data_IF_789835415316
#
_entry.id   IF_789835415316
#
_cell.length_a   1.000
_cell.length_b   1.000
_cell.length_c   1.000
_cell.angle_alpha   90.00
_cell.angle_beta   90.00
_cell.angle_gamma   90.00
#
_symmetry.space_group_name_H-M   'P 1'
#
loop_
_entity.id
_entity.type
_entity.pdbx_description
1 polymer ?
#
# COMPACT_ATOMS: atom_id res chain seq x y z
N UNK A 1 15.74 -19.43 14.19
CA UNK A 1 16.15 -18.08 14.36
C UNK A 1 14.80 -17.54 13.49
N UNK A 2 14.29 -16.39 13.08
CA UNK A 2 13.74 -15.67 12.00
C UNK A 2 13.94 -14.27 11.40
N UNK A 3 14.32 -13.86 10.51
CA UNK A 3 14.35 -12.50 9.71
C UNK A 3 13.94 -12.01 9.22
N UNK A 4 13.88 -11.04 9.06
CA UNK A 4 13.13 -9.73 8.16
C UNK A 4 14.44 -9.19 7.06
N UNK A 5 13.73 -9.48 5.57
CA UNK A 5 15.16 -8.91 4.77
C UNK A 5 14.44 -7.51 4.23
N UNK A 6 14.66 -6.35 4.47
CA UNK A 6 14.75 -5.03 4.18
C UNK A 6 15.07 -4.13 2.78
N UNK A 7 14.84 -3.11 2.59
CA UNK A 7 15.54 -2.18 1.81
C UNK A 7 17.04 -1.66 2.84
N UNK A 8 17.94 -1.34 2.51
CA UNK A 8 18.85 -0.49 2.98
C UNK A 8 18.44 0.76 3.09
N UNK A 9 17.76 1.50 3.74
CA UNK A 9 17.14 2.79 3.74
C UNK A 9 18.30 4.05 3.68
N UNK A 10 18.24 4.62 2.97
CA UNK A 10 19.00 6.07 2.90
C UNK A 10 18.13 7.20 3.45
N UNK A 11 19.18 7.84 4.43
CA UNK A 11 18.73 8.98 5.86
C UNK A 11 17.76 10.31 5.03
N UNK A 12 18.33 10.33 3.65
CA UNK A 12 17.67 11.60 2.78
C UNK A 12 16.23 10.86 1.67
N UNK A 13 15.03 10.91 2.57
CA UNK A 13 13.84 10.85 1.46
C UNK A 13 12.99 10.59 2.23
N UNK A 14 11.96 11.35 2.97
CA UNK A 14 11.06 11.27 3.98
C UNK A 14 9.63 11.30 2.98
N UNK A 15 9.99 10.39 2.34
CA UNK A 15 8.71 10.11 0.85
C UNK A 15 7.95 8.95 1.46
N UNK A 16 6.48 8.58 1.16
CA UNK A 16 5.53 7.94 1.63
C UNK A 16 6.12 6.58 1.21
N UNK A 17 6.88 6.15 0.05
CA UNK A 17 7.69 5.10 -0.20
C UNK A 17 8.49 4.16 0.28
N UNK A 18 9.24 5.60 1.57
CA UNK A 18 10.36 4.63 2.48
C UNK A 18 9.81 4.31 3.79
N UNK A 19 8.32 4.87 4.21
CA UNK A 19 7.30 4.51 4.92
C UNK A 19 6.87 3.08 5.29
N UNK A 20 6.10 2.27 4.27
CA UNK A 20 6.23 0.96 4.52
C UNK A 20 7.04 0.05 4.67
N UNK A 21 8.32 0.45 3.76
CA UNK A 21 9.06 -0.97 4.64
C UNK A 21 9.53 -0.58 5.29
N UNK A 22 10.00 0.83 6.36
CA UNK A 22 10.17 1.17 7.76
C UNK A 22 9.51 0.34 8.80
N UNK A 23 8.25 0.66 8.67
CA UNK A 23 6.92 0.52 9.23
C UNK A 23 6.91 -1.55 9.67
N UNK A 24 6.50 -2.28 8.35
CA UNK A 24 7.05 -3.64 8.18
C UNK A 24 8.19 -3.94 9.18
N UNK A 25 9.52 -3.50 8.94
CA UNK A 25 10.88 -3.67 9.80
C UNK A 25 10.85 -3.88 11.45
N UNK A 26 10.36 -2.35 11.56
CA UNK A 26 9.60 -2.34 12.83
C UNK A 26 8.45 -2.77 13.54
N UNK A 27 7.41 -3.25 12.94
CA UNK A 27 6.76 -4.47 13.29
C UNK A 27 7.43 -6.07 13.28
N UNK A 28 7.91 -6.46 12.30
CA UNK A 28 8.86 -8.00 12.39
C UNK A 28 10.16 -7.80 13.43
N UNK A 29 10.59 -6.19 14.39
CA UNK A 29 11.58 -6.17 15.22
C UNK A 29 10.56 -6.61 16.42
N UNK A 30 9.13 -6.12 16.46
CA UNK A 30 8.56 -6.11 17.54
C UNK A 30 8.03 -7.68 17.52
N UNK A 31 7.94 -8.30 16.74
CA UNK A 31 8.05 -10.00 16.31
C UNK A 31 9.02 -11.18 16.85
N UNK A 32 10.19 -9.96 17.05
CA UNK A 32 11.73 -10.66 17.20
C UNK A 32 12.41 -11.52 16.41
N UNK A 33 12.03 -10.75 14.71
CA UNK A 33 12.87 -10.97 13.76
C UNK A 33 14.07 -10.17 13.63
N UNK A 34 14.67 -11.07 13.46
CA UNK A 34 16.41 -9.99 13.35
C UNK A 34 16.17 -9.52 11.84
N UNK A 35 16.76 -8.03 11.94
CA UNK A 35 16.90 -7.56 10.33
C UNK A 35 17.95 -7.59 9.63
N UNK A 36 18.22 -7.92 8.18
CA UNK A 36 18.94 -7.70 7.17
C UNK A 36 18.56 -7.27 6.43
N UNK A 37 19.77 -6.36 5.07
CA UNK A 37 19.68 -5.09 4.62
C UNK A 37 20.20 -5.22 3.21
N UNK A 38 19.57 -5.39 2.28
CA UNK A 38 19.66 -5.29 1.12
C UNK A 38 19.30 -4.49 0.06
N UNK A 39 20.40 -3.83 -1.20
CA UNK A 39 20.08 -2.46 -1.73
C UNK A 39 18.55 -3.26 -2.54
N UNK A 40 17.97 -1.49 -2.99
CA UNK A 40 16.86 -2.43 -3.36
C UNK A 40 17.42 -2.29 -5.41
N UNK A 41 18.29 -1.30 -5.47
CA UNK A 41 18.95 -1.56 -6.64
C UNK A 41 20.36 -0.91 -6.91
N UNK A 42 21.03 -1.72 -7.99
CA UNK A 42 22.76 -1.31 -7.79
C UNK A 42 22.86 -0.37 -8.56
N UNK A 43 23.71 0.72 -8.23
CA UNK A 43 24.16 1.41 -8.63
C UNK A 43 24.82 1.10 -9.92
N UNK A 44 25.01 1.07 -11.25
CA UNK A 44 26.35 1.06 -12.20
C UNK A 44 27.82 0.96 -12.00
N UNK A 45 27.91 2.25 -11.31
CA UNK A 45 29.73 2.37 -10.82
C UNK A 45 29.69 1.59 -9.60
N UNK A 46 29.05 0.97 -8.89
CA UNK A 46 28.99 0.78 -7.48
C UNK A 46 28.56 -0.73 -7.45
N UNK A 47 28.25 -1.21 -8.39
CA UNK A 47 27.34 -2.65 -8.65
C UNK A 47 28.08 -4.10 -8.11
N UNK A 48 29.48 -4.11 -8.51
CA UNK A 48 29.59 -5.46 -7.53
C UNK A 48 30.10 -5.02 -5.90
N UNK A 49 30.27 -3.98 -5.65
CA UNK A 49 30.25 -3.92 -4.40
C UNK A 49 29.32 -4.20 -3.27
N UNK A 50 28.16 -3.64 -4.11
CA UNK A 50 26.90 -3.68 -3.47
C UNK A 50 26.43 -4.75 -3.75
N UNK A 51 26.43 -5.51 -4.92
CA UNK A 51 25.84 -6.82 -4.76
C UNK A 51 26.49 -8.09 -3.81
N UNK A 52 27.94 -7.66 -3.53
CA UNK A 52 28.93 -8.52 -2.72
C UNK A 52 28.71 -8.33 -1.20
N UNK A 53 28.51 -6.87 -0.82
CA UNK A 53 28.04 -6.70 0.14
C UNK A 53 26.19 -7.25 0.30
N UNK A 54 25.63 -7.06 -0.27
CA UNK A 54 24.03 -7.67 -0.11
C UNK A 54 24.35 -9.48 0.59
N UNK A 55 25.13 -9.75 -0.76
CA UNK A 55 25.90 -11.39 -0.42
C UNK A 55 26.10 -12.01 1.33
N UNK A 56 27.31 -11.11 1.52
CA UNK A 56 27.91 -11.00 2.70
C UNK A 56 26.90 -10.76 3.69
N UNK A 57 25.63 -10.03 3.65
CA UNK A 57 25.00 -9.87 4.57
C UNK A 57 23.78 -10.76 4.84
N UNK A 58 23.52 -11.35 3.90
CA UNK A 58 22.39 -12.42 3.54
C UNK A 58 23.19 -13.66 4.36
N UNK A 59 24.54 -14.13 4.13
CA UNK A 59 25.21 -14.94 4.30
C UNK A 59 25.00 -14.76 6.27
N UNK A 60 24.89 -14.05 6.62
CA UNK A 60 24.36 -14.33 8.40
C UNK A 60 22.69 -14.75 8.53
N UNK A 61 22.13 -14.98 7.50
CA UNK A 61 20.90 -15.88 7.78
C UNK A 61 21.30 -17.36 7.90
N UNK A 62 20.93 -17.96 8.93
CA UNK A 62 20.94 -19.31 9.27
C UNK A 62 20.14 -20.55 8.71
N UNK A 63 20.56 -21.23 8.66
CA UNK A 63 19.89 -22.31 7.51
C UNK A 63 18.95 -23.05 8.49
N UNK A 64 17.71 -23.27 7.46
CA UNK A 64 16.33 -24.18 7.62
C UNK A 64 15.44 -22.91 8.74
N UNK A 65 16.04 -21.26 8.68
CA UNK A 65 15.49 -20.11 9.46
C UNK A 65 14.06 -19.75 8.78
N UNK A 66 13.21 -18.82 9.23
CA UNK A 66 11.77 -18.49 8.23
C UNK A 66 12.18 -17.14 8.27
N UNK A 67 12.26 -16.75 6.78
CA UNK A 67 12.57 -15.48 6.46
C UNK A 67 11.62 -14.60 5.83
N UNK A 68 10.84 -13.51 5.97
CA UNK A 68 10.40 -12.52 5.63
C UNK A 68 10.63 -11.51 4.76
N UNK A 69 10.44 -11.12 3.37
CA UNK A 69 11.65 -10.79 2.56
C UNK A 69 10.20 -9.58 1.65
N UNK A 70 10.63 -8.52 2.26
CA UNK A 70 9.74 -7.36 1.63
C UNK A 70 10.18 -7.27 -0.02
N UNK A 71 9.22 -7.81 -0.37
CA UNK A 71 9.54 -7.91 -2.16
C UNK A 71 8.72 -6.56 -2.60
N UNK A 72 9.55 -5.76 -3.11
CA UNK A 72 8.88 -4.48 -3.68
C UNK A 72 9.40 -4.27 -5.18
N UNK A 73 9.39 -3.60 -5.91
CA UNK A 73 9.83 -3.14 -7.23
C UNK A 73 11.59 -3.00 -7.03
N UNK A 74 12.13 -3.74 -7.14
CA UNK A 74 13.73 -4.39 -6.92
C UNK A 74 14.04 -4.19 -8.08
N UNK A 75 15.03 -3.97 -7.95
CA UNK A 75 16.26 -4.59 -9.36
C UNK A 75 16.69 -5.93 -9.27
N UNK A 76 15.96 -6.60 -11.05
CA UNK A 76 16.27 -7.99 -11.11
C UNK A 76 17.40 -8.78 -10.13
N UNK A 77 18.68 -8.43 -10.86
CA UNK A 77 19.70 -8.84 -9.61
C UNK A 77 19.69 -9.08 -8.56
N UNK A 78 19.30 -8.07 -7.64
CA UNK A 78 19.10 -7.85 -6.17
C UNK A 78 18.02 -9.15 -5.81
N UNK A 79 17.12 -9.43 -6.07
CA UNK A 79 15.83 -9.82 -5.95
C UNK A 79 16.02 -11.29 -6.42
N UNK A 80 16.89 -11.81 -7.49
CA UNK A 80 17.55 -12.67 -7.94
C UNK A 80 18.73 -13.50 -6.79
N UNK A 81 19.40 -12.73 -6.23
CA UNK A 81 19.86 -12.58 -5.15
C UNK A 81 19.53 -13.37 -4.30
N UNK A 82 18.47 -12.52 -3.62
CA UNK A 82 17.93 -13.26 -2.28
C UNK A 82 17.39 -14.77 -2.49
N UNK A 83 16.26 -14.72 -3.49
CA UNK A 83 15.93 -16.14 -3.48
C UNK A 83 17.00 -17.10 -3.35
N UNK A 84 18.15 -16.97 -4.57
CA UNK A 84 18.90 -18.30 -4.71
C UNK A 84 19.24 -18.26 -3.00
N UNK A 85 19.90 -17.00 -2.32
CA UNK A 85 20.78 -17.41 -1.23
C UNK A 85 19.75 -18.50 -0.21
N UNK A 86 18.50 -18.01 0.46
CA UNK A 86 17.36 -17.82 0.62
C UNK A 86 17.26 -19.73 0.41
N UNK A 87 17.01 -20.36 -0.83
CA UNK A 87 16.72 -21.44 -1.57
C UNK A 87 18.33 -22.16 -1.00
N UNK A 88 18.80 -21.79 -1.16
CA UNK A 88 20.84 -22.61 -0.62
C UNK A 88 20.51 -23.30 0.64
N UNK A 89 20.19 -22.06 1.46
CA UNK A 89 19.71 -22.34 3.24
C UNK A 89 19.10 -22.96 3.58
N UNK A 90 18.17 -23.06 2.63
CA UNK A 90 16.67 -24.29 2.96
C UNK A 90 15.99 -23.20 3.87
N UNK A 91 15.85 -21.87 3.64
CA UNK A 91 14.96 -21.06 4.45
C UNK A 91 13.69 -20.66 4.07
N UNK A 92 12.20 -20.61 4.81
CA UNK A 92 11.18 -20.65 4.58
C UNK A 92 10.86 -19.16 4.47
N UNK A 93 10.68 -18.98 2.83
CA UNK A 93 10.85 -17.88 2.18
C UNK A 93 9.19 -17.69 2.21
N UNK A 94 9.38 -16.29 3.41
CA UNK A 94 8.06 -15.90 3.20
C UNK A 94 8.30 -14.48 2.34
N UNK A 95 7.53 -13.87 0.81
CA UNK A 95 7.81 -12.44 0.48
C UNK A 95 6.44 -11.91 0.78
N UNK A 96 6.85 -10.62 1.47
CA UNK A 96 5.46 -9.63 1.44
C UNK A 96 5.68 -8.54 0.51
N UNK A 97 4.83 -8.69 -0.03
CA UNK A 97 4.93 -7.68 -1.56
C UNK A 97 3.95 -6.47 -0.78
N UNK A 98 4.93 -5.34 -1.68
CA UNK A 98 4.56 -4.12 -1.56
C UNK A 98 3.59 -3.88 -3.19
N UNK A 99 4.70 -4.32 -3.68
CA UNK A 99 3.77 -3.93 -5.24
C UNK A 99 5.07 -5.20 -6.16
N UNK A 100 3.87 -5.35 -6.85
CA UNK A 100 4.30 -6.32 -8.20
C UNK A 100 4.62 -5.77 -9.41
N UNK A 101 5.61 -5.99 -9.99
CA UNK A 101 6.03 -5.37 -11.46
C UNK A 101 5.07 -5.85 -12.55
N UNK A 102 4.79 -7.45 -12.80
CA UNK A 102 3.69 -7.37 -13.95
C UNK A 102 2.21 -6.69 -13.66
N UNK A 103 2.49 -6.04 -12.45
CA UNK A 103 1.08 -5.14 -12.46
C UNK A 103 1.16 -3.92 -12.88
N UNK A 104 2.07 -3.02 -12.74
CA UNK A 104 2.49 -1.67 -13.07
C UNK A 104 3.13 -1.80 -14.12
N UNK A 105 3.06 -2.96 -15.27
CA UNK A 105 3.90 -2.68 -17.02
C UNK A 105 2.99 -4.13 -17.63
N UNK A 106 1.72 -3.74 -17.39
CA UNK A 106 1.11 -4.95 -18.11
C UNK A 106 1.44 -5.45 -19.60
N UNK A 107 2.32 -4.50 -20.12
CA UNK A 107 2.78 -4.40 -21.68
C UNK A 107 3.90 -5.65 -22.28
N UNK A 108 4.46 -5.68 -21.30
CA UNK A 108 5.13 -6.80 -21.45
C UNK A 108 5.24 -8.36 -20.40
N UNK A 109 5.25 -9.05 -21.11
CA UNK A 109 5.54 -10.44 -20.73
C UNK A 109 7.54 -10.30 -20.53
N UNK A 110 8.24 -9.28 -20.12
CA UNK A 110 9.31 -9.06 -20.26
C UNK A 110 10.07 -10.21 -19.15
N UNK A 111 11.05 -10.66 -19.68
CA UNK A 111 12.07 -11.31 -19.18
C UNK A 111 12.05 -11.09 -17.24
N UNK A 112 12.09 -10.03 -17.36
CA UNK A 112 11.69 -9.60 -15.50
C UNK A 112 10.32 -9.61 -15.50
N UNK A 113 9.48 -9.64 -15.50
CA UNK A 113 7.60 -10.33 -15.03
C UNK A 113 8.16 -12.32 -14.99
N UNK A 114 8.37 -12.41 -15.90
CA UNK A 114 8.73 -14.08 -15.58
C UNK A 114 9.36 -14.50 -14.50
N UNK A 115 10.97 -13.88 -14.30
CA UNK A 115 11.57 -14.09 -13.36
C UNK A 115 11.05 -14.01 -11.59
N UNK A 116 10.07 -12.52 -12.11
CA UNK A 116 9.48 -12.46 -10.43
C UNK A 116 8.58 -13.56 -10.28
N UNK A 117 7.70 -14.00 -11.20
CA UNK A 117 6.67 -15.37 -10.81
C UNK A 117 7.71 -16.14 -10.53
N UNK A 118 8.34 -16.60 -11.01
CA UNK A 118 10.08 -17.64 -10.92
C UNK A 118 10.15 -17.85 -9.25
N UNK A 119 10.22 -16.53 -9.42
CA UNK A 119 11.28 -15.98 -7.71
C UNK A 119 9.81 -16.32 -6.78
N UNK A 120 8.72 -15.93 -7.14
CA UNK A 120 7.67 -15.89 -5.79
C UNK A 120 7.11 -17.50 -6.16
N UNK A 121 7.39 -18.73 -7.16
CA UNK A 121 6.84 -19.73 -6.99
C UNK A 121 8.14 -20.69 -6.00
N UNK A 122 9.21 -19.97 -5.59
CA UNK A 122 10.57 -20.38 -4.70
C UNK A 122 9.88 -20.14 -3.30
N UNK A 123 8.71 -19.49 -3.24
CA UNK A 123 8.54 -18.73 -1.82
C UNK A 123 7.54 -20.35 -1.27
N UNK A 124 8.02 -20.27 0.02
CA UNK A 124 6.75 -21.23 1.16
C UNK A 124 5.57 -20.34 1.11
N UNK A 125 5.28 -19.30 1.21
CA UNK A 125 3.75 -19.10 1.18
C UNK A 125 3.99 -17.51 1.04
N UNK A 126 3.07 -16.51 0.59
CA UNK A 126 2.90 -15.53 0.00
C UNK A 126 2.19 -14.16 0.75
N UNK A 127 2.57 -13.43 1.44
CA UNK A 127 1.77 -12.22 1.93
C UNK A 127 1.43 -11.10 0.89
N UNK A 128 0.42 -11.46 0.12
CA UNK A 128 0.19 -10.49 -0.43
C UNK A 128 -0.92 -8.84 -0.10
N UNK A 129 -0.97 -7.84 -0.47
CA UNK A 129 -2.07 -6.97 -0.03
C UNK A 129 -3.67 -7.13 0.17
N UNK A 130 -4.15 -7.99 -1.14
CA UNK A 130 -5.33 -8.44 -1.02
C UNK A 130 -5.69 -9.42 -1.84
N UNK A 131 -7.60 -9.49 -1.59
CA UNK A 131 -8.09 -11.23 -2.49
C UNK A 131 -7.61 -10.60 -3.85
N UNK A 132 -7.17 -9.15 -4.46
CA UNK A 132 -7.50 -9.07 -5.76
C UNK A 132 -6.08 -9.82 -6.26
N UNK A 133 -5.26 -9.24 -5.45
CA UNK A 133 -4.09 -9.26 -5.57
C UNK A 133 -3.51 -10.89 -5.24
N UNK A 134 -4.17 -11.44 -4.82
CA UNK A 134 -3.60 -13.36 -4.87
C UNK A 134 -4.20 -13.54 -5.63
N UNK A 135 -5.89 -13.33 -6.34
CA UNK A 135 -6.38 -13.69 -7.45
C UNK A 135 -5.30 -13.91 -8.70
N UNK A 136 -4.78 -12.81 -8.57
CA UNK A 136 -4.29 -12.19 -9.87
C UNK A 136 -3.02 -12.90 -10.08
N UNK A 137 -2.04 -13.24 -8.81
CA UNK A 137 -0.91 -14.25 -8.92
C UNK A 137 -1.22 -15.51 -9.15
N UNK A 138 -2.46 -16.18 -8.75
CA UNK A 138 -2.80 -17.41 -9.22
C UNK A 138 -3.23 -17.42 -10.43
N UNK A 139 -3.89 -16.76 -11.37
CA UNK A 139 -4.11 -16.34 -12.77
C UNK A 139 -2.39 -16.36 -13.39
N UNK A 140 -1.37 -15.62 -12.70
CA UNK A 140 -0.68 -15.82 -13.27
C UNK A 140 0.42 -16.73 -13.03
N UNK A 141 -0.05 -17.96 -12.57
CA UNK A 141 0.96 -19.14 -12.28
C UNK A 141 1.42 -19.27 -11.11
N UNK A 142 1.23 -18.34 -10.23
CA UNK A 142 2.15 -18.67 -8.71
C UNK A 142 1.13 -19.62 -7.91
N UNK A 143 1.88 -20.83 -7.72
CA UNK A 143 0.87 -21.84 -7.36
C UNK A 143 1.34 -21.91 -5.19
N UNK A 144 1.99 -20.75 -4.66
CA UNK A 144 1.98 -20.41 -3.73
C UNK A 144 0.31 -20.54 -2.83
N UNK A 145 0.83 -20.90 -1.90
CA UNK A 145 -0.17 -20.53 -0.64
C UNK A 145 0.05 -18.81 -0.33
N UNK A 146 -1.27 -18.01 -0.26
CA UNK A 146 -1.54 -16.74 -0.16
C UNK A 146 -2.12 -16.27 1.24
N UNK A 147 -1.61 -15.39 2.08
CA UNK A 147 -2.43 -14.87 3.07
C UNK A 147 -2.58 -13.12 2.74
N UNK A 148 -3.70 -12.83 2.74
CA UNK A 148 -4.04 -11.31 2.52
C UNK A 148 -3.65 -10.58 3.98
N UNK A 149 -3.14 -9.72 4.07
CA UNK A 149 -2.88 -8.36 4.93
C UNK A 149 -3.95 -7.25 4.96
N UNK A 150 -4.74 -7.16 3.74
CA UNK A 150 -6.18 -6.01 3.16
C UNK A 150 -5.98 -4.49 3.34
N UNK A 151 -5.16 -4.05 4.65
CA UNK A 151 -4.91 -2.71 4.73
C UNK A 151 -3.33 -2.70 5.22
N UNK A 152 -2.82 -1.98 4.26
CA UNK A 152 -1.39 -1.29 4.93
C UNK A 152 -1.47 -0.88 6.11
N UNK A 153 -0.68 -1.03 6.79
CA UNK A 153 -0.25 -0.55 8.42
C UNK A 153 0.55 0.57 8.27
N UNK A 154 0.46 1.99 9.37
CA UNK A 154 0.55 2.96 9.05
C UNK A 154 1.27 3.36 10.64
N UNK A 155 2.22 3.06 10.82
CA UNK A 155 3.15 3.17 12.54
C UNK A 155 2.98 4.76 13.03
N UNK A 156 2.45 5.27 13.75
CA UNK A 156 2.03 6.18 14.43
C UNK A 156 1.84 6.66 15.97
N UNK A 157 2.82 7.43 16.56
CA UNK A 157 2.52 7.71 17.91
C UNK A 157 1.68 9.16 17.72
N UNK A 158 1.52 9.42 16.55
CA UNK A 158 0.32 10.73 16.83
C UNK A 158 -1.18 10.32 17.46
N UNK A 159 -1.75 11.20 18.23
CA UNK A 159 -3.25 11.09 18.54
C UNK A 159 -4.37 10.94 16.97
N UNK A 160 -4.87 9.56 16.88
CA UNK A 160 -6.01 9.53 16.05
C UNK A 160 -7.13 10.64 15.88
N UNK A 161 -6.97 11.51 15.25
CA UNK A 161 -7.86 12.87 15.48
C UNK A 161 -9.40 12.01 15.46
N UNK A 162 -10.19 12.59 17.15
CA UNK A 162 -11.25 12.35 17.23
C UNK A 162 -11.90 13.81 16.71
N UNK A 163 -12.41 13.81 15.54
CA UNK A 163 -12.67 14.68 15.23
C UNK A 163 -14.99 14.66 14.77
N UNK A 164 -15.24 13.52 16.36
CA UNK A 164 -16.75 13.55 16.27
C UNK A 164 -17.41 15.03 17.21
N UNK A 165 -17.04 16.07 17.21
CA UNK A 165 -17.73 17.23 17.69
C UNK A 165 -17.86 18.12 16.60
N UNK A 166 -17.43 18.09 15.13
CA UNK A 166 -17.82 18.71 14.41
C UNK A 166 -18.25 17.86 13.40
N UNK A 167 -19.67 18.25 12.94
CA UNK A 167 -20.49 18.02 11.87
C UNK A 167 -20.53 18.82 10.45
N UNK A 168 -19.25 18.71 9.40
CA UNK A 168 -19.26 18.85 8.16
C UNK A 168 -19.49 17.75 7.44
N UNK A 169 -19.67 17.57 5.90
CA UNK A 169 -19.35 16.94 5.15
C UNK A 169 -19.10 17.24 3.38
N UNK A 170 -18.70 18.28 3.84
CA UNK A 170 -18.69 18.88 2.23
C UNK A 170 -17.22 19.11 1.85
N UNK A 171 -16.11 18.67 2.59
CA UNK A 171 -14.90 19.38 2.27
C UNK A 171 -14.20 17.83 1.52
N UNK A 172 -13.64 17.14 0.55
CA UNK A 172 -12.73 15.89 0.13
C UNK A 172 -11.58 16.38 0.52
N UNK A 173 -10.64 15.86 0.91
CA UNK A 173 -9.18 15.83 1.38
C UNK A 173 -9.06 14.97 -0.11
N UNK A 174 -8.08 15.25 -0.45
CA UNK A 174 -6.66 14.47 -1.66
C UNK A 174 -5.60 14.69 -1.09
N UNK A 175 -4.86 13.77 -0.52
CA UNK A 175 -3.17 13.80 -0.68
C UNK A 175 -2.26 12.58 -1.18
N UNK A 176 -1.06 13.48 -1.98
CA UNK A 176 -0.17 12.25 -2.86
C UNK A 176 0.39 13.20 -3.62
N UNK A 177 0.82 12.13 -4.74
CA UNK A 177 1.55 12.87 -5.71
C UNK A 177 0.65 13.35 -7.13
N UNK A 178 0.94 14.13 -7.57
CA UNK A 178 0.49 15.30 -7.77
C UNK A 178 0.66 15.32 -9.40
N UNK A 179 1.86 14.63 -9.95
CA UNK A 179 2.12 14.55 -11.35
C UNK A 179 0.79 13.90 -11.78
N UNK A 180 0.75 14.75 -13.15
CA UNK A 180 -0.55 14.41 -14.19
C UNK A 180 -1.13 12.56 -14.26
N UNK A 181 0.01 11.76 -14.62
CA UNK A 181 -0.05 10.70 -14.28
C UNK A 181 -1.00 9.90 -12.85
N UNK A 182 -0.80 10.62 -12.32
CA UNK A 182 -1.34 10.08 -10.73
C UNK A 182 -2.44 11.04 -10.43
N UNK A 183 -2.50 12.06 -10.76
CA UNK A 183 -3.77 13.10 -10.09
C UNK A 183 -4.20 13.67 -11.33
N UNK A 184 -3.84 13.53 -12.55
CA UNK A 184 -4.41 14.29 -13.64
C UNK A 184 -5.91 14.49 -13.30
N UNK A 185 -6.53 13.82 -13.08
CA UNK A 185 -8.52 13.38 -12.86
C UNK A 185 -8.64 14.91 -11.92
N UNK A 186 -7.75 15.38 -11.47
CA UNK A 186 -8.20 17.23 -10.25
C UNK A 186 -8.56 17.77 -11.43
N UNK A 187 -7.48 18.31 -12.64
CA UNK A 187 -7.64 19.50 -13.66
C UNK A 187 -8.73 19.09 -14.55
N UNK A 188 -9.74 17.74 -14.33
CA UNK A 188 -10.74 17.51 -15.29
C UNK A 188 -12.46 17.74 -14.67
N UNK A 189 -12.00 18.10 -13.33
CA UNK A 189 -13.37 18.00 -12.18
C UNK A 189 -13.89 19.22 -12.94
N UNK A 190 -15.52 19.29 -13.68
CA UNK A 190 -15.91 19.82 -13.83
C UNK A 190 -16.88 20.48 -12.50
N UNK A 191 -17.72 21.67 -12.86
CA UNK A 191 -18.66 22.06 -11.92
C UNK A 191 -19.55 20.80 -10.87
N UNK A 192 -20.07 20.75 -12.22
CA UNK A 192 -21.21 19.49 -11.47
C UNK A 192 -20.55 17.62 -11.03
N UNK A 193 -18.88 18.15 -11.01
CA UNK A 193 -18.59 16.76 -10.25
C UNK A 193 -18.24 17.21 -9.20
N UNK A 194 -18.04 18.58 -9.10
CA UNK A 194 -17.92 18.87 -7.39
C UNK A 194 -19.15 19.44 -6.55
N UNK A 195 -19.97 20.09 -7.44
CA UNK A 195 -20.95 20.57 -6.56
C UNK A 195 -21.01 21.75 -6.07
N UNK A 196 -21.84 21.26 -4.51
CA UNK A 196 -21.48 22.19 -3.45
C UNK A 196 -20.60 21.84 -2.45
N UNK A 197 -19.32 20.63 -2.76
CA UNK A 197 -18.19 20.23 -2.46
C UNK A 197 -17.30 21.10 -2.79
N UNK A 198 -15.77 21.52 -1.29
CA UNK A 198 -14.78 21.76 -1.43
C UNK A 198 -13.87 20.48 -1.91
N UNK A 199 -13.01 20.52 -2.73
CA UNK A 199 -11.61 19.99 -2.53
C UNK A 199 -10.13 20.40 -1.79
N UNK A 200 -9.66 19.57 -0.96
CA UNK A 200 -8.40 20.26 -0.78
C UNK A 200 -7.24 19.64 -0.59
N UNK A 201 -6.19 20.20 -1.91
CA UNK A 201 -5.48 18.88 -2.21
C UNK A 201 -4.32 19.65 -1.65
N UNK A 202 -3.47 18.19 -1.28
CA UNK A 202 -2.00 18.48 -0.44
C UNK A 202 -1.15 17.40 -1.40
N UNK A 203 0.01 17.72 -1.76
CA UNK A 203 1.34 16.97 -2.37
C UNK A 203 2.32 17.87 -3.37
N UNK A 204 3.09 17.23 -4.22
CA UNK A 204 3.93 18.22 -4.81
C UNK A 204 3.85 17.39 -6.20
N UNK A 205 3.88 18.52 -7.32
CA UNK A 205 3.89 17.96 -8.92
C UNK A 205 2.76 19.26 -9.25
N UNK A 206 3.06 18.99 -10.75
CA UNK A 206 2.66 19.73 -11.93
C UNK A 206 1.17 20.20 -11.65
N UNK A 207 0.48 19.43 -10.95
CA UNK A 207 -1.48 18.89 -11.32
C UNK A 207 -1.55 20.11 -10.17
N UNK A 208 -0.35 20.76 -9.71
CA UNK A 208 -1.13 21.67 -8.34
C UNK A 208 -1.27 22.92 -8.44
N UNK A 209 -0.76 23.69 -9.81
CA UNK A 209 -0.98 24.61 -10.70
C UNK A 209 -1.81 24.89 -11.86
N UNK A 210 -3.00 23.84 -11.85
CA UNK A 210 -3.75 23.70 -13.16
C UNK A 210 -5.32 23.23 -12.13
N UNK A 211 -5.52 23.85 -10.98
CA UNK A 211 -6.80 23.31 -10.10
C UNK A 211 -8.09 24.20 -10.35
N UNK A 212 -8.89 23.51 -10.27
CA UNK A 212 -10.51 24.26 -10.94
C UNK A 212 -10.66 24.78 -9.45
N UNK A 213 -11.88 26.63 -10.04
CA UNK A 213 -11.86 27.03 -8.62
C UNK A 213 -12.24 26.41 -7.10
N UNK A 214 -13.18 25.33 -7.33
CA UNK A 214 -13.78 24.71 -5.81
C UNK A 214 -11.96 23.56 -5.91
N UNK A 215 -11.25 23.49 -5.96
CA UNK A 215 -10.18 22.60 -5.39
C UNK A 215 -9.11 23.45 -5.12
N UNK A 216 -8.74 23.55 -4.00
CA UNK A 216 -8.29 24.24 -3.02
C UNK A 216 -6.48 23.30 -2.83
N UNK A 217 -5.54 23.97 -3.50
CA UNK A 217 -3.92 23.75 -2.89
C UNK A 217 -4.03 24.19 -2.02
N UNK A 218 -3.29 22.95 -0.59
CA UNK A 218 -2.94 23.19 0.68
C UNK A 218 -1.68 22.69 1.24
N UNK A 219 -0.18 23.03 0.14
CA UNK A 219 0.94 22.70 0.26
C UNK A 219 1.28 21.04 -0.05
N UNK A 220 2.30 20.85 0.12
CA UNK A 220 2.64 19.03 0.52
C UNK A 220 3.24 18.83 1.79
N UNK A 221 3.05 18.20 2.08
CA UNK A 221 3.18 17.22 3.32
C UNK A 221 3.93 15.71 3.43
N UNK A 222 5.07 15.82 4.52
CA UNK A 222 5.57 14.43 4.50
C UNK A 222 4.65 13.33 5.04
N UNK A 223 5.19 11.79 5.28
CA UNK A 223 4.30 10.95 5.79
C UNK A 223 3.90 11.47 7.03
N UNK A 224 5.05 11.77 7.78
CA UNK A 224 5.07 11.91 9.09
C UNK A 224 4.02 13.16 9.78
N UNK A 225 4.08 14.31 8.77
CA UNK A 225 2.97 15.34 8.87
C UNK A 225 1.74 14.98 8.36
N UNK A 226 1.59 14.20 7.69
CA UNK A 226 0.33 13.88 7.10
C UNK A 226 -0.95 13.44 8.11
N UNK A 227 -0.88 13.13 9.39
CA UNK A 227 -1.96 13.68 10.26
C UNK A 227 -2.32 14.72 10.56
N UNK A 228 -1.43 15.34 10.88
CA UNK A 228 -1.59 17.07 11.17
C UNK A 228 -2.31 17.67 10.43
N UNK A 229 -1.45 17.70 8.77
CA UNK A 229 -1.68 18.49 7.76
C UNK A 229 -2.91 18.05 7.16
N UNK A 230 -3.33 17.31 6.99
CA UNK A 230 -4.86 16.77 6.13
C UNK A 230 -6.02 17.19 6.88
N UNK A 231 -6.83 17.62 6.35
CA UNK A 231 -8.12 18.52 6.46
C UNK A 231 -9.08 18.09 5.46
N UNK A 232 -10.17 17.57 5.93
CA UNK A 232 -11.31 17.48 5.23
C UNK A 232 -12.07 16.45 5.91
N UNK A 233 -13.62 16.23 5.56
CA UNK A 233 -14.81 15.32 6.20
C UNK A 233 -14.38 14.17 5.31
N UNK A 234 -13.63 13.76 4.68
CA UNK A 234 -13.59 12.71 3.51
C UNK A 234 -12.09 12.17 2.91
N UNK A 235 -11.95 11.20 2.68
CA UNK A 235 -10.50 11.17 1.87
C UNK A 235 -10.62 10.14 0.68
N UNK A 236 -10.28 11.12 -0.11
CA UNK A 236 -10.65 10.48 -1.78
C UNK A 236 -9.74 9.43 -1.77
N UNK A 237 -9.55 8.21 -2.00
CA UNK A 237 -8.87 6.95 -2.27
C UNK A 237 -9.05 6.91 -4.66
N UNK A 238 -8.20 7.77 -4.94
CA UNK A 238 -8.39 7.92 -6.30
C UNK A 238 -6.71 7.84 -6.71
N UNK A 239 -6.67 7.75 -8.13
CA UNK A 239 -5.43 7.43 -8.78
C UNK A 239 -5.61 7.97 -10.37
N UNK A 240 -4.55 8.05 -10.83
CA UNK A 240 -5.10 8.49 -12.26
C UNK A 240 -5.03 9.60 -13.24
N UNK A 241 -5.92 9.83 -14.48
CA UNK A 241 -5.35 11.33 -15.26
C UNK A 241 -7.10 11.16 -15.69
N UNK A 242 -8.27 10.64 -15.40
CA UNK A 242 -9.22 10.57 -15.38
C UNK A 242 -10.49 10.80 -14.19
N UNK A 243 -11.72 11.19 -14.28
CA UNK A 243 -12.86 10.95 -13.28
C UNK A 243 -13.35 9.65 -13.45
N UNK A 244 -13.11 9.18 -14.26
CA UNK A 244 -13.80 8.03 -14.95
C UNK A 244 -12.48 6.86 -15.13
N UNK A 245 -12.52 5.68 -13.94
CA UNK A 245 -11.34 4.79 -14.17
C UNK A 245 -11.84 4.11 -15.51
N UNK A 246 -11.49 4.19 -16.55
CA UNK A 246 -11.29 3.14 -17.76
C UNK A 246 -10.66 2.50 -18.02
N UNK A 247 -10.53 1.42 -19.03
CA UNK A 247 -9.44 0.34 -19.27
C UNK A 247 -8.33 0.83 -19.69
N UNK A 248 -7.84 2.12 -20.58
CA UNK A 248 -6.94 2.64 -21.03
C UNK A 248 -6.01 3.53 -19.73
N UNK A 249 -6.82 3.49 -18.37
CA UNK A 249 -5.54 4.40 -17.84
C UNK A 249 -5.05 3.36 -16.57
N UNK A 250 -3.80 3.22 -16.79
CA UNK A 250 -2.78 1.83 -16.82
C UNK A 250 -2.93 2.38 -14.74
N UNK A 251 -2.71 3.15 -14.34
CA UNK A 251 -2.77 3.88 -12.87
C UNK A 251 -4.19 3.49 -11.89
N UNK A 252 -5.01 4.46 -12.86
CA UNK A 252 -6.03 3.98 -12.34
C UNK A 252 -6.68 2.20 -12.13
N UNK A 253 -6.40 1.76 -13.27
CA UNK A 253 -6.25 0.00 -13.03
C UNK A 253 -5.85 -0.48 -11.65
N UNK A 254 -4.32 0.27 -11.58
CA UNK A 254 -3.17 -0.04 -10.40
C UNK A 254 -4.48 -0.52 -9.09
N UNK A 255 -5.18 0.14 -8.81
CA UNK A 255 -6.14 0.36 -7.72
C UNK A 255 -6.85 -0.77 -7.89
N UNK A 256 -7.26 -1.48 -8.53
CA UNK A 256 -7.91 -2.83 -8.71
C UNK A 256 -7.57 -4.12 -7.77
N UNK A 257 -5.60 -4.01 -7.39
CA UNK A 257 -5.02 -4.78 -7.43
C UNK A 257 -4.39 -5.04 -5.87
N UNK A 258 -4.25 -3.26 -6.04
CA UNK A 258 -3.67 -2.62 -4.80
C UNK A 258 -4.14 -1.86 -3.39
N UNK A 259 -3.63 -2.20 -2.07
CA UNK A 259 -4.13 -1.63 -1.20
C UNK A 259 -3.38 -0.08 -0.89
N UNK A 260 -4.21 1.08 -1.23
CA UNK A 260 -3.22 1.88 -1.36
C UNK A 260 -2.84 2.80 0.49
N UNK A 261 -1.93 3.29 0.45
CA UNK A 261 -1.62 4.25 1.78
C UNK A 261 -2.43 4.94 2.08
N UNK A 262 -3.01 5.75 0.73
CA UNK A 262 -4.05 6.84 1.00
C UNK A 262 -4.91 6.74 2.32
N UNK A 263 -5.64 5.31 1.91
CA UNK A 263 -6.47 4.52 3.03
C UNK A 263 -6.12 4.96 4.06
N UNK A 264 -4.83 4.36 4.97
CA UNK A 264 -4.69 4.40 5.77
C UNK A 264 -4.46 5.93 6.89
N UNK A 265 -3.88 6.51 5.57
CA UNK A 265 -3.42 8.19 5.98
C UNK A 265 -4.82 8.55 5.86
N UNK A 266 -5.90 8.41 5.72
CA UNK A 266 -7.44 9.03 5.83
C UNK A 266 -8.06 8.46 7.14
N UNK A 267 -7.58 7.20 7.15
CA UNK A 267 -8.00 6.21 8.44
C UNK A 267 -7.41 7.06 9.74
N UNK A 268 -5.97 7.45 9.61
CA UNK A 268 -6.02 8.01 10.82
C UNK A 268 -6.14 9.49 11.20
N UNK A 269 -6.28 10.26 9.93
CA UNK A 269 -7.09 11.64 10.26
C UNK A 269 -8.72 11.89 10.47
N UNK A 270 -9.29 10.16 10.80
CA UNK A 270 -10.46 10.10 10.81
C UNK A 270 -11.82 10.44 10.02
N UNK A 271 -10.83 9.96 8.82
CA UNK A 271 -11.78 10.56 7.56
C UNK A 271 -12.37 9.15 6.89
N UNK A 272 -13.72 9.18 6.85
CA UNK A 272 -14.33 8.27 6.11
C UNK A 272 -14.18 8.03 4.58
N UNK A 273 -13.73 6.79 3.61
CA UNK A 273 -13.25 7.68 2.50
C UNK A 273 -14.31 7.07 1.49
N UNK A 274 -13.78 7.42 0.19
CA UNK A 274 -14.64 7.96 -1.27
C UNK A 274 -13.74 6.75 -1.83
N UNK A 275 -14.02 5.49 -2.22
CA UNK A 275 -13.63 4.74 -2.87
C UNK A 275 -14.32 3.97 -4.43
N UNK A 276 -13.34 3.36 -5.35
CA UNK A 276 -14.15 3.34 -6.81
C UNK A 276 -14.34 1.93 -6.84
N UNK A 277 -15.44 1.38 -6.91
CA UNK A 277 -16.48 0.68 -6.18
C UNK A 277 -15.63 -0.65 -6.83
N UNK A 278 -14.82 -0.95 -7.90
CA UNK A 278 -14.23 -2.04 -8.33
C UNK A 278 -12.58 -2.43 -7.43
N UNK A 279 -12.27 -1.37 -7.08
CA UNK A 279 -10.85 -1.36 -6.24
C UNK A 279 -10.50 -2.61 -5.17
N UNK A 280 -9.65 -2.54 -5.05
CA UNK A 280 -9.24 -3.97 -4.34
C UNK A 280 -9.62 -3.05 -2.86
N UNK A 281 -9.84 -1.90 -2.62
CA UNK A 281 -10.26 -1.63 -1.05
C UNK A 281 -11.99 -1.69 -1.06
N UNK A 282 -12.78 -1.55 -2.13
CA UNK A 282 -14.29 -1.69 -1.91
C UNK A 282 -14.89 -2.83 -1.24
N UNK A 283 -14.24 -3.96 -1.36
CA UNK A 283 -15.09 -5.05 -0.43
C UNK A 283 -14.82 -4.65 1.29
N UNK A 284 -13.32 -3.97 1.77
CA UNK A 284 -12.91 -4.05 2.89
C UNK A 284 -14.08 -2.33 3.43
N UNK A 285 -14.06 -1.48 2.75
CA UNK A 285 -15.07 0.12 2.93
C UNK A 285 -16.14 -0.56 3.13
N UNK A 286 -16.87 -1.67 2.12
CA UNK A 286 -18.30 -2.16 2.65
C UNK A 286 -17.80 -2.72 3.84
N UNK A 287 -17.93 -3.77 4.10
CA UNK A 287 -17.78 -4.94 5.67
C UNK A 287 -17.67 -4.02 6.50
N UNK A 288 -16.45 -3.06 6.66
CA UNK A 288 -16.09 -1.97 7.86
C UNK A 288 -17.18 -1.01 7.89
N UNK A 289 -18.32 -0.46 6.96
CA UNK A 289 -19.17 0.41 6.71
C UNK A 289 -18.02 1.98 7.04
N UNK A 290 -17.10 1.97 6.92
CA UNK A 290 -16.24 3.07 6.91
C UNK A 290 -16.04 3.95 5.65
N UNK A 291 -16.69 3.86 5.07
CA UNK A 291 -17.05 5.22 3.47
C UNK A 291 -17.77 4.86 2.75
N UNK A 292 -17.81 5.41 1.60
CA UNK A 292 -18.26 5.25 0.19
C UNK A 292 -17.85 4.36 -0.95
N UNK A 293 -18.72 3.84 -1.88
CA UNK A 293 -17.96 3.32 -2.98
C UNK A 293 -18.74 4.19 -4.26
N UNK A 294 -17.59 4.87 -5.15
CA UNK A 294 -18.53 5.26 -6.81
C UNK A 294 -17.99 4.50 -7.41
N UNK A 295 -19.14 4.58 -8.46
CA UNK A 295 -17.86 4.33 -10.02
C UNK A 295 -17.26 5.15 -10.92
N UNK A 296 -17.84 6.63 -10.70
CA UNK A 296 -17.16 7.79 -11.29
C UNK A 296 -16.72 9.17 -10.10
N UNK A 297 -16.49 9.78 -10.40
CA UNK A 297 -16.30 11.20 -9.31
C UNK A 297 -17.72 11.87 -9.28
N UNK A 298 -17.88 11.92 -10.53
CA UNK A 298 -19.46 12.65 -10.82
C UNK A 298 -20.52 12.27 -9.84
N UNK A 299 -20.39 11.07 -9.47
CA UNK A 299 -21.32 10.26 -8.60
C UNK A 299 -21.01 10.80 -6.83
N UNK A 300 -20.45 11.92 -6.70
CA UNK A 300 -19.36 12.35 -5.23
C UNK A 300 -20.94 13.05 -4.76
N UNK A 301 -20.87 14.38 -5.24
CA UNK A 301 -21.82 15.17 -5.12
C UNK A 301 -23.25 14.74 -4.07
N UNK A 302 -23.83 13.84 -5.35
CA UNK A 302 -25.32 13.03 -4.86
C UNK A 302 -24.89 11.81 -3.86
N UNK A 303 -24.33 11.29 -3.96
CA UNK A 303 -24.19 10.37 -2.90
C UNK A 303 -24.09 11.12 -1.73
N UNK A 304 -22.99 12.07 -1.08
CA UNK A 304 -22.83 12.89 0.24
C UNK A 304 -24.39 13.38 0.55
N UNK A 305 -24.49 14.14 -0.40
CA UNK A 305 -26.31 15.04 -0.41
C UNK A 305 -27.08 13.80 0.16
N UNK A 306 -27.04 12.36 0.00
CA UNK A 306 -27.96 11.69 0.36
C UNK A 306 -27.63 10.85 1.68
N UNK A 307 -26.59 11.14 2.40
CA UNK A 307 -25.94 10.40 3.44
C UNK A 307 -26.55 11.42 4.90
N UNK A 308 -27.23 10.55 5.67
CA UNK A 308 -27.82 11.14 6.76
C UNK A 308 -26.31 11.90 7.92
N UNK A 309 -26.68 12.24 9.11
CA UNK A 309 -25.72 12.87 10.19
C UNK A 309 -25.54 11.60 10.98
N UNK A 310 -26.43 10.64 10.91
CA UNK A 310 -25.89 9.28 11.72
C UNK A 310 -25.36 8.62 10.86
N UNK A 311 -25.61 8.40 9.47
CA UNK A 311 -24.78 7.27 8.78
C UNK A 311 -23.38 7.97 8.70
N UNK A 312 -23.00 9.54 8.70
CA UNK A 312 -21.95 9.80 8.27
C UNK A 312 -21.03 9.27 9.80
N UNK A 313 -21.88 9.86 10.84
CA UNK A 313 -21.15 9.54 12.19
C UNK A 313 -20.70 8.25 12.65
N UNK A 314 -21.89 7.35 12.27
CA UNK A 314 -21.32 5.42 11.84
C UNK A 314 -19.91 5.73 11.11
N UNK A 315 -19.45 6.06 9.85
CA UNK A 315 -18.56 6.24 9.06
C UNK A 315 -17.43 6.70 9.50
N UNK A 316 -17.39 7.55 10.19
CA UNK A 316 -16.33 8.11 10.90
C UNK A 316 -15.97 7.14 12.30
N UNK A 317 -17.10 6.69 13.10
CA UNK A 317 -16.75 5.95 14.09
C UNK A 317 -16.36 4.84 13.59
N UNK A 318 -16.41 4.11 12.69
CA UNK A 318 -15.92 2.93 12.23
C UNK A 318 -14.35 2.90 11.46
N UNK A 319 -14.67 4.34 10.66
CA UNK A 319 -12.62 4.44 10.39
C UNK A 319 -11.95 4.54 11.20
N UNK A 320 -12.53 5.12 12.56
CA UNK A 320 -11.50 5.18 13.89
C UNK A 320 -11.03 3.96 14.46
N UNK A 321 -11.79 3.11 14.17
CA UNK A 321 -11.75 2.17 14.67
C UNK A 321 -10.65 0.97 14.41
N UNK A 322 -10.81 1.51 12.93
CA UNK A 322 -9.66 0.83 11.77
C UNK A 322 -8.66 1.58 12.13
N UNK A 323 -8.51 3.10 12.44
CA UNK A 323 -7.57 3.65 12.30
C UNK A 323 -6.66 3.08 13.50
N UNK A 324 -7.30 2.54 14.83
CA UNK A 324 -6.85 2.45 15.94
C UNK A 324 -5.81 0.75 15.30
N UNK A 325 -6.54 0.26 14.71
CA UNK A 325 -5.54 -0.97 14.34
C UNK A 325 -4.40 -0.74 13.69
N UNK A 326 -5.00 -0.11 12.33
CA UNK A 326 -3.59 0.73 11.63
C UNK A 326 -2.35 1.12 12.25
N UNK A 327 -2.49 1.76 12.90
CA UNK A 327 -1.40 2.47 14.11
C UNK A 327 -0.36 1.83 15.21
N UNK A 328 -1.21 0.36 14.98
CA UNK A 328 -0.38 -0.09 16.05
C UNK A 328 0.15 -1.91 15.40
N UNK A 329 -0.18 -1.66 13.78
CA UNK A 329 0.39 -2.80 12.47
C UNK A 329 0.00 -4.19 12.85
N UNK A 330 -1.62 -3.80 13.17
CA UNK A 330 -1.98 -5.52 13.84
C UNK A 330 -2.42 -5.91 12.14
N UNK A 331 -2.60 -5.27 10.86
CA UNK A 331 -3.13 -5.73 10.00
C UNK A 331 -2.08 -6.84 9.70
N UNK A 332 -0.96 -6.27 9.49
CA UNK A 332 0.99 -6.91 9.39
C UNK A 332 0.93 -7.97 10.25
N UNK A 333 1.09 -7.98 11.83
CA UNK A 333 1.07 -9.10 12.85
C UNK A 333 0.52 -9.97 12.68
N UNK A 334 -1.10 -9.94 12.27
CA UNK A 334 -2.47 -10.54 12.05
C UNK A 334 -1.82 -11.57 10.36
N UNK A 335 -1.46 -11.26 9.19
CA UNK A 335 -1.28 -11.79 8.14
C UNK A 335 0.44 -12.38 8.38
N UNK A 336 1.42 -11.73 9.03
CA UNK A 336 2.81 -12.51 9.52
C UNK A 336 2.59 -13.67 10.24
N UNK A 337 1.28 -13.73 11.34
CA UNK A 337 1.46 -14.79 12.00
C UNK A 337 0.12 -16.21 11.68
N UNK A 338 -0.38 -15.55 10.48
CA UNK A 338 -0.70 -16.74 9.34
C UNK A 338 -0.12 -17.54 8.72
N UNK A 339 0.88 -16.31 7.78
CA UNK A 339 1.98 -16.60 7.30
C UNK A 339 2.80 -18.03 7.86
N UNK A 340 2.78 -17.56 9.13
CA UNK A 340 4.11 -18.83 10.40
C UNK A 340 3.07 -19.53 10.47
N UNK A 341 1.80 -19.88 10.91
CA UNK A 341 1.37 -21.22 10.70
C UNK A 341 1.14 -21.87 9.59
N UNK A 342 0.46 -20.81 8.58
CA UNK A 342 0.84 -21.90 7.24
C UNK A 342 2.19 -23.29 7.11
N UNK A 343 3.11 -21.91 7.18
CA UNK A 343 4.35 -22.53 7.01
C UNK A 343 5.07 -23.23 7.77
N UNK A 344 4.67 -23.81 8.86
CA UNK A 344 4.62 -24.83 10.70
C UNK A 344 3.68 -26.25 9.64
N UNK A 345 2.75 -25.63 9.27
CA UNK A 345 2.08 -26.97 9.05
C UNK A 345 2.38 -27.38 7.83
N UNK A 346 2.98 -26.67 7.11
CA UNK A 346 3.65 -27.40 6.04
C UNK A 346 4.35 -28.55 5.77
N UNK A 347 5.29 -28.04 7.02
CA UNK A 347 6.59 -28.96 7.99
C UNK A 347 6.15 -30.36 8.06
N UNK A 348 5.23 -30.16 9.20
CA UNK A 348 4.28 -31.09 10.14
C UNK A 348 3.49 -31.98 8.82
N UNK A 349 3.20 -31.78 7.75
CA UNK A 349 2.38 -32.24 6.96
C UNK A 349 3.90 -33.61 6.00
N UNK A 350 4.70 -33.49 5.79
CA UNK A 350 5.96 -34.08 5.26
C UNK A 350 7.08 -34.61 5.81
N UNK A 351 6.76 -34.33 7.82
CA UNK A 351 7.30 -35.53 8.74
C UNK A 351 6.58 -36.66 8.81
#
# INVERSE_FOLDING_TARGET
MNYIIGPKMNKKGMFAGNKFPRDIIDICNELGFKKIYVHEGYNQKKLIFQYLEDYINLLHIENNSTVIYIDQVTSRLSRKLVYKVLTKKNAKIIPLLEDIDILRRPRRLSQKNRQELECLNLATCIISQNHNMSKFLKNSGVEKPTVEMNVLDFLTNSTIKDTMSHYSNYVICYGGNLSYKQSGFLTKLKPQDIGKLQYYVYGKGEVSNKLPHNVIYKGGFSAEESIEKLKGDWGLVWNGSSVNINNKDANAKYYNFVSPHKFSMYALCGMPVIVYSKSAMAEFVKENECGILVNNLSEIPQKISSISKNQYIKYRRNISNVAVHISKGNFTKKAIRKAELLVNNIDNNFN
#
